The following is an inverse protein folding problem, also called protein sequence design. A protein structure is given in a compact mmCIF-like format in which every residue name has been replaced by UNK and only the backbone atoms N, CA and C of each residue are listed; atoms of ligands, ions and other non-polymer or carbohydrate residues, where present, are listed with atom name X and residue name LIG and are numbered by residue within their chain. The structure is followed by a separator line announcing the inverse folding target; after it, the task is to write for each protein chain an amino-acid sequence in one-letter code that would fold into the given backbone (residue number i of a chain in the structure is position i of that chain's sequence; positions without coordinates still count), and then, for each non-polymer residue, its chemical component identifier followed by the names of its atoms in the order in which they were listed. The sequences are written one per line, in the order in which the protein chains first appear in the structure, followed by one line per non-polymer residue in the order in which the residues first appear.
data_IF_586993959701
#
_entry.id   IF_586993959701
#
_cell.length_a   1.000
_cell.length_b   1.000
_cell.length_c   1.000
_cell.angle_alpha   90.00
_cell.angle_beta   90.00
_cell.angle_gamma   90.00
#
_symmetry.space_group_name_H-M   'P 1'
#
loop_
_entity.id
_entity.type
_entity.pdbx_description
1 polymer ?
#
# COMPACT_ATOMS: atom_id res chain seq x y z
N UNK A 1 3.95 0.19 -9.15
CA UNK A 1 2.79 0.69 -10.01
C UNK A 1 2.65 2.71 -9.44
N UNK A 2 2.91 3.27 -11.09
CA UNK A 2 2.99 4.66 -11.24
C UNK A 2 1.83 5.41 -10.62
N UNK A 3 0.93 4.97 -9.33
CA UNK A 3 0.04 6.25 -9.40
C UNK A 3 0.72 7.03 -8.30
N UNK A 4 0.45 8.34 -9.21
CA UNK A 4 0.95 9.98 -8.27
C UNK A 4 -0.26 10.35 -7.28
N UNK A 5 -0.99 9.36 -7.09
CA UNK A 5 -1.89 9.78 -5.85
C UNK A 5 -2.04 8.38 -4.29
N UNK A 6 -2.23 8.97 -3.57
CA UNK A 6 -2.47 7.97 -2.12
C UNK A 6 -3.80 8.43 -2.04
N UNK A 7 -4.56 7.32 -2.13
CA UNK A 7 -5.87 7.64 -1.07
C UNK A 7 -6.15 6.62 0.15
N UNK A 8 -6.46 7.27 1.53
CA UNK A 8 -6.64 7.09 2.69
C UNK A 8 -8.05 6.86 2.64
N UNK A 9 -8.80 5.93 3.02
CA UNK A 9 -9.66 5.76 3.91
C UNK A 9 -10.04 4.89 4.88
N UNK A 10 -10.77 5.33 5.88
CA UNK A 10 -11.36 4.62 6.98
C UNK A 10 -12.99 4.41 7.07
N UNK A 11 -13.23 3.04 7.09
CA UNK A 11 -14.64 2.86 6.89
C UNK A 11 -15.27 2.33 8.68
N UNK A 12 -16.39 2.45 8.59
CA UNK A 12 -17.03 2.19 9.94
C UNK A 12 -17.09 1.08 10.16
N UNK A 13 -16.36 0.38 10.09
CA UNK A 13 -15.86 -1.04 10.49
C UNK A 13 -14.33 -0.77 11.41
N UNK A 14 -14.16 0.47 11.58
CA UNK A 14 -13.36 1.04 12.03
C UNK A 14 -11.36 0.43 11.20
N UNK A 15 -11.64 0.19 10.24
CA UNK A 15 -10.62 -0.15 9.38
C UNK A 15 -9.88 0.55 8.36
N UNK A 16 -9.12 1.26 8.55
CA UNK A 16 -8.73 1.79 7.36
C UNK A 16 -7.71 1.13 6.32
N UNK A 17 -7.77 1.94 4.80
CA UNK A 17 -7.38 1.32 3.79
C UNK A 17 -6.80 1.90 2.85
N UNK A 18 -5.77 1.74 2.24
CA UNK A 18 -5.22 2.59 0.80
C UNK A 18 -4.79 2.48 -0.26
N UNK A 19 -5.28 2.93 -1.24
CA UNK A 19 -4.50 2.59 -2.63
C UNK A 19 -3.56 3.98 -3.46
N UNK A 20 -2.43 3.42 -3.90
CA UNK A 20 -1.99 4.16 -4.53
C UNK A 20 -2.53 4.00 -5.80
N UNK A 21 -2.56 5.43 -6.70
CA UNK A 21 -3.46 5.30 -7.75
C UNK A 21 -3.34 6.66 -8.51
N UNK A 22 -4.04 7.08 -9.63
CA UNK A 22 -3.87 8.58 -10.10
C UNK A 22 -5.23 8.88 -10.19
N UNK A 23 -5.14 10.67 -10.67
CA UNK A 23 -6.65 10.79 -10.59
C UNK A 23 -7.58 11.10 -11.50
N UNK A 24 -8.86 10.30 -11.49
CA UNK A 24 -9.64 10.18 -12.01
C UNK A 24 -9.66 8.80 -12.68
N UNK A 25 -8.68 7.63 -11.28
CA UNK A 25 -9.17 6.63 -11.84
C UNK A 25 -10.78 6.30 -11.05
N UNK A 26 -10.87 4.93 -11.35
CA UNK A 26 -12.46 4.75 -11.25
C UNK A 26 -12.41 3.85 -9.82
N UNK A 27 -12.89 4.39 -8.82
CA UNK A 27 -13.07 3.91 -6.91
C UNK A 27 -13.42 2.31 -7.26
N UNK A 28 -14.01 2.22 -8.34
CA UNK A 28 -14.41 0.57 -8.23
C UNK A 28 -12.72 -0.26 -9.04
N UNK A 29 -12.24 0.06 -9.27
CA UNK A 29 -11.57 -0.61 -10.06
C UNK A 29 -9.87 -0.85 -9.35
N UNK A 30 -10.44 0.12 -7.77
CA UNK A 30 -9.02 0.41 -7.74
C UNK A 30 -8.50 -1.21 -6.34
N UNK A 31 -7.18 -1.26 -6.58
CA UNK A 31 -6.71 -2.49 -5.27
C UNK A 31 -6.14 -1.73 -3.89
N UNK A 32 -7.44 -2.17 -3.42
CA UNK A 32 -7.23 -1.48 -1.69
C UNK A 32 -6.38 -2.28 -0.86
N UNK A 33 -5.05 -1.75 0.05
CA UNK A 33 -4.52 -2.49 0.62
C UNK A 33 -5.12 -2.17 1.97
N UNK A 34 -4.59 -2.96 3.01
CA UNK A 34 -4.70 -2.86 4.35
C UNK A 34 -3.09 -2.43 5.42
N UNK A 35 -3.60 -1.62 6.13
CA UNK A 35 -2.46 -0.98 7.17
C UNK A 35 -0.91 -1.90 6.74
N UNK A 36 -0.90 -3.08 6.63
CA UNK A 36 -0.21 -3.89 6.33
C UNK A 36 0.35 -4.42 5.28
N UNK A 37 -0.22 -3.81 3.93
CA UNK A 37 -0.07 -3.37 2.64
C UNK A 37 -0.61 -5.01 1.78
N UNK A 38 -1.09 -5.48 2.76
CA UNK A 38 -1.97 -6.99 1.60
C UNK A 38 -3.11 -6.37 0.62
N UNK A 39 -3.59 -6.80 -0.06
CA UNK A 39 -4.35 -6.75 -0.81
C UNK A 39 -5.95 -7.08 -0.26
N UNK A 40 -6.96 -6.29 -0.11
CA UNK A 40 -8.42 -6.39 0.51
C UNK A 40 -9.54 -6.29 -0.59
N UNK A 41 -10.01 -6.93 -0.36
CA UNK A 41 -11.77 -6.67 -1.24
C UNK A 41 -11.94 -5.39 -1.19
N UNK A 42 -12.63 -4.92 -2.45
CA UNK A 42 -12.90 -3.80 -3.08
C UNK A 42 -13.78 -3.17 -1.62
N UNK A 43 -13.52 -1.92 -0.67
CA UNK A 43 -14.72 -1.81 0.51
C UNK A 43 -16.24 -1.29 -0.57
N UNK A 44 -16.28 -1.31 -1.56
CA UNK A 44 -17.66 -1.00 -1.93
C UNK A 44 -18.91 -1.55 -1.42
N UNK A 45 -19.73 -0.43 -1.10
CA UNK A 45 -21.33 -0.43 -0.38
C UNK A 45 -20.69 -0.28 1.28
N UNK A 46 -19.53 -0.35 1.93
CA UNK A 46 -19.36 0.02 3.01
C UNK A 46 -19.66 1.41 3.72
N UNK A 47 -20.09 1.89 4.37
CA UNK A 47 -20.10 3.19 5.18
C UNK A 47 -18.49 3.83 5.55
N UNK A 48 -18.13 5.27 5.00
CA UNK A 48 -17.00 5.16 5.15
C UNK A 48 -17.13 6.10 6.44
N UNK A 49 -16.32 6.63 7.18
CA UNK A 49 -15.70 7.58 8.38
C UNK A 49 -15.15 8.97 7.98
N UNK A 50 -14.09 8.38 7.28
CA UNK A 50 -13.25 9.55 6.23
C UNK A 50 -12.45 9.42 4.97
N UNK A 51 -12.87 10.19 4.24
CA UNK A 51 -11.36 9.88 2.97
C UNK A 51 -10.46 10.73 2.63
N UNK A 52 -9.39 11.26 2.68
CA UNK A 52 -8.37 11.57 2.34
C UNK A 52 -7.17 11.18 1.13
N UNK A 53 -6.71 12.34 0.65
CA UNK A 53 -6.08 11.94 -0.70
C UNK A 53 -4.48 12.79 -0.84
N UNK A 54 -3.20 12.10 -0.74
CA UNK A 54 -2.30 12.71 -0.88
C UNK A 54 -1.74 13.07 -2.37
N UNK A 55 -1.24 13.96 -2.70
CA UNK A 55 -0.84 14.08 -4.00
C UNK A 55 0.76 14.18 -4.37
N UNK A 56 1.07 13.17 -4.57
CA UNK A 56 2.83 12.97 -4.45
C UNK A 56 3.69 13.98 -5.34
N UNK A 57 2.94 14.52 -6.42
CA UNK A 57 4.00 15.20 -6.95
C UNK A 57 3.96 17.40 -6.21
N UNK A 58 2.66 17.19 -5.96
CA UNK A 58 2.91 18.47 -4.81
C UNK A 58 2.85 18.32 -3.66
N UNK A 59 2.70 17.06 -2.41
CA UNK A 59 2.94 17.15 -1.54
C UNK A 59 1.95 17.54 -0.45
N UNK A 60 0.67 17.41 -0.77
CA UNK A 60 -0.41 18.27 -0.54
C UNK A 60 -1.50 17.05 0.06
N UNK A 61 -2.11 17.27 1.17
CA UNK A 61 -3.30 16.37 1.55
C UNK A 61 -4.13 17.41 0.97
N UNK A 62 -5.47 16.70 0.81
CA UNK A 62 -7.03 16.80 0.32
C UNK A 62 -7.87 15.84 1.06
N UNK A 63 -8.60 16.67 2.07
CA UNK A 63 -9.75 16.29 2.30
C UNK A 63 -11.02 15.62 1.17
N UNK A 64 -11.88 14.80 1.09
CA UNK A 64 -12.80 14.85 0.42
C UNK A 64 -14.19 14.85 1.50
N UNK A 65 -13.89 13.56 2.45
CA UNK A 65 -15.24 13.96 2.87
C UNK A 65 -15.39 12.70 3.91
N UNK A 66 -16.03 12.97 4.60
CA UNK A 66 -16.25 12.32 6.33
C UNK A 66 -15.76 13.42 7.78
N UNK A 67 -15.30 12.54 8.83
CA UNK A 67 -15.10 13.16 9.54
C UNK A 67 -13.29 13.64 9.70
N UNK A 68 -13.10 15.08 9.65
CA UNK A 68 -11.75 15.80 9.28
C UNK A 68 -11.32 15.98 10.88
N UNK A 69 -11.44 15.23 11.97
CA UNK A 69 -10.95 15.70 12.85
C UNK A 69 -10.06 14.03 13.17
N UNK A 70 -10.86 12.86 13.02
CA UNK A 70 -10.57 11.45 13.09
C UNK A 70 -9.67 11.09 11.86
N UNK A 71 -9.75 12.12 10.73
CA UNK A 71 -8.20 12.38 9.54
C UNK A 71 -7.04 12.65 10.11
N UNK A 72 -7.25 14.24 10.26
CA UNK A 72 -5.69 14.61 10.83
C UNK A 72 -5.45 13.59 12.35
N UNK A 73 -5.96 13.39 13.16
CA UNK A 73 -5.66 12.27 13.86
C UNK A 73 -5.28 11.32 13.40
N UNK A 74 -5.28 10.78 12.67
CA UNK A 74 -5.07 9.11 11.71
C UNK A 74 -3.42 9.93 11.02
N UNK A 75 -3.71 11.08 10.14
CA UNK A 75 -2.40 11.18 9.62
C UNK A 75 -1.08 11.67 10.98
N UNK A 76 -1.50 12.38 12.17
CA UNK A 76 -0.84 13.02 13.25
C UNK A 76 -0.34 11.35 13.47
N UNK A 77 -1.11 10.40 14.05
CA UNK A 77 -0.38 9.13 14.72
C UNK A 77 0.11 7.91 13.58
N UNK A 78 -0.20 8.18 12.46
CA UNK A 78 0.52 7.08 11.58
C UNK A 78 0.99 7.52 10.38
N UNK A 79 1.49 8.72 10.23
CA UNK A 79 2.27 9.11 9.13
C UNK A 79 2.93 10.49 9.53
N UNK A 80 2.85 10.62 11.12
CA UNK A 80 3.66 12.06 11.80
C UNK A 80 3.10 13.20 11.85
N UNK A 81 3.75 14.31 12.81
CA UNK A 81 3.10 15.47 12.79
C UNK A 81 3.20 16.20 12.13
N UNK A 82 4.70 16.24 10.39
CA UNK A 82 5.27 17.26 9.84
C UNK A 82 4.85 16.69 8.87
N UNK A 83 5.11 17.81 7.46
CA UNK A 83 5.23 16.70 5.95
C UNK A 83 5.78 16.20 5.78
N UNK A 84 7.08 16.33 6.03
CA UNK A 84 8.50 15.40 5.48
C UNK A 84 8.58 14.36 6.04
N UNK A 85 8.33 14.14 7.04
CA UNK A 85 7.70 12.59 8.08
C UNK A 85 6.59 11.97 7.24
N UNK A 86 5.34 13.01 7.29
CA UNK A 86 4.50 11.84 6.15
C UNK A 86 4.71 11.91 5.22
N UNK A 87 5.53 12.55 4.34
CA UNK A 87 5.88 12.25 2.85
C UNK A 87 6.96 10.93 2.66
N UNK A 88 7.72 10.94 3.66
CA UNK A 88 8.81 9.95 4.14
C UNK A 88 7.87 8.68 4.38
N UNK A 89 7.02 8.67 5.19
CA UNK A 89 6.33 7.12 5.43
C UNK A 89 5.87 6.88 4.34
N UNK A 90 5.33 7.56 3.50
CA UNK A 90 4.05 7.76 2.43
C UNK A 90 5.19 6.82 1.30
N UNK A 91 6.33 7.30 1.32
CA UNK A 91 7.39 6.78 0.14
C UNK A 91 7.40 5.36 0.42
N UNK A 92 7.93 5.11 1.41
CA UNK A 92 7.72 4.02 2.38
C UNK A 92 6.97 2.80 2.23
N UNK A 93 5.94 3.02 2.57
CA UNK A 93 4.65 2.50 2.03
C UNK A 93 4.63 2.42 0.90
N UNK A 94 4.65 3.08 0.06
CA UNK A 94 4.56 3.09 -1.45
C UNK A 94 5.45 1.73 -1.81
N UNK A 95 6.72 1.95 -1.48
CA UNK A 95 7.57 0.65 -1.67
C UNK A 95 7.78 -0.36 -1.51
N UNK A 96 6.60 -0.94 -0.11
CA UNK A 96 6.68 -1.82 0.48
C UNK A 96 5.55 -2.29 -0.31
N UNK A 97 4.32 -1.98 -0.58
CA UNK A 97 3.08 -2.23 -1.08
C UNK A 97 3.67 -2.41 -2.99
N UNK A 98 4.24 -1.91 -3.86
CA UNK A 98 4.77 -2.25 -4.84
C UNK A 98 5.58 -3.47 -4.73
N UNK A 99 6.55 -4.02 -3.58
CA UNK A 99 7.31 -5.24 -3.29
C UNK A 99 6.43 -5.89 -2.90
N UNK A 100 5.11 -5.98 -2.22
CA UNK A 100 4.30 -6.94 -2.10
C UNK A 100 3.78 -7.46 -3.30
N UNK A 101 3.46 -6.12 -4.11
CA UNK A 101 2.38 -6.77 -5.27
C UNK A 101 3.26 -7.57 -6.16
N UNK A 102 4.68 -7.34 -6.34
CA UNK A 102 6.02 -8.28 -7.30
C UNK A 102 6.20 -9.46 -6.60
N UNK A 103 5.78 -9.58 -5.13
CA UNK A 103 5.69 -10.68 -4.04
C UNK A 103 4.66 -11.70 -5.12
N UNK A 104 3.41 -11.23 -4.89
CA UNK A 104 2.26 -11.97 -5.56
C UNK A 104 2.55 -12.21 -6.52
N UNK A 105 2.93 -11.68 -7.69
CA UNK A 105 2.86 -12.21 -9.04
C UNK A 105 4.02 -13.34 -9.28
N UNK A 106 5.35 -13.36 -8.54
CA UNK A 106 6.31 -14.23 -8.95
C UNK A 106 5.73 -15.24 -7.88
N UNK A 107 5.19 -15.21 -6.90
CA UNK A 107 4.44 -16.29 -5.99
C UNK A 107 3.18 -17.21 -7.21
N UNK A 108 2.55 -16.47 -8.00
CA UNK A 108 1.58 -17.22 -9.10
C UNK A 108 2.21 -17.86 -9.77
N UNK A 109 3.28 -17.06 -10.44
CA UNK A 109 4.26 -17.83 -11.56
C UNK A 109 4.79 -19.05 -10.96
N UNK A 110 5.54 -18.76 -9.76
CA UNK A 110 6.22 -20.11 -9.02
C UNK A 110 5.20 -21.17 -9.44
N UNK A 111 3.83 -21.07 -9.16
CA UNK A 111 2.62 -22.25 -9.28
C UNK A 111 2.47 -22.65 -10.26
N UNK A 112 2.97 -22.05 -11.83
CA UNK A 112 2.32 -22.30 -12.62
C UNK A 112 3.32 -23.34 -13.59
N UNK A 113 2.69 -24.24 -14.63
CA UNK A 113 3.56 -24.98 -15.48
C UNK A 113 5.38 -24.82 -15.82
N UNK A 114 4.94 -23.27 -16.07
CA UNK A 114 6.02 -22.34 -16.64
C UNK A 114 7.09 -22.84 -15.74
N UNK A 115 7.04 -22.04 -15.24
CA UNK A 115 7.97 -22.11 -13.64
C UNK A 115 8.55 -24.15 -13.26
N UNK A 116 7.95 -24.90 -13.58
CA UNK A 116 8.51 -25.92 -13.78
C UNK A 116 8.62 -26.68 -14.71
N UNK A 117 8.64 -25.69 -15.96
CA UNK A 117 9.24 -25.94 -17.65
C UNK A 117 10.93 -25.15 -17.03
N UNK A 118 11.48 -24.76 -16.36
CA UNK A 118 12.26 -23.91 -15.97
C UNK A 118 13.85 -24.61 -15.54
N UNK A 119 15.02 -24.76 -15.95
CA UNK A 119 15.84 -25.63 -15.02
C UNK A 119 15.77 -25.42 -13.89
N UNK A 120 16.91 -26.27 -13.07
CA UNK A 120 16.89 -26.31 -11.25
C UNK A 120 17.46 -24.76 -10.86
N UNK A 121 18.07 -24.71 -11.84
CA UNK A 121 19.16 -23.51 -11.63
C UNK A 121 18.18 -21.90 -11.32
N UNK A 122 17.68 -21.76 -12.13
CA UNK A 122 17.09 -20.70 -12.18
C UNK A 122 15.11 -21.01 -11.49
N UNK A 123 14.71 -21.82 -11.20
CA UNK A 123 13.73 -22.84 -10.15
C UNK A 123 14.43 -21.78 -8.45
N UNK A 124 15.99 -22.22 -8.45
CA UNK A 124 16.22 -21.94 -6.78
C UNK A 124 16.78 -20.79 -7.27
N UNK A 125 17.18 -19.89 -8.42
CA UNK A 125 17.04 -18.57 -8.21
C UNK A 125 15.67 -17.12 -7.85
N UNK A 126 14.99 -17.87 -8.32
CA UNK A 126 13.34 -17.12 -7.94
C UNK A 126 12.80 -17.81 -6.49
N UNK A 127 13.30 -18.95 -6.09
CA UNK A 127 12.99 -18.95 -4.48
C UNK A 127 13.86 -17.84 -3.89
N UNK A 128 15.18 -17.75 -4.17
CA UNK A 128 15.81 -16.93 -3.63
C UNK A 128 15.70 -15.45 -3.41
N UNK A 129 15.47 -15.30 -4.66
CA UNK A 129 14.95 -13.65 -4.85
C UNK A 129 13.63 -13.58 -4.49
N UNK A 130 12.56 -14.31 -4.44
CA UNK A 130 11.55 -14.32 -3.64
C UNK A 130 11.29 -14.19 -1.91
N UNK A 131 12.42 -14.66 -1.39
CA UNK A 131 13.00 -14.80 0.21
C UNK A 131 13.60 -13.38 0.52
N UNK A 132 14.45 -13.02 -0.33
CA UNK A 132 14.82 -11.80 -0.29
C UNK A 132 13.91 -10.41 -0.22
N UNK A 133 13.15 -10.27 -1.35
CA UNK A 133 11.82 -9.74 -1.49
C UNK A 133 11.03 -9.47 -0.13
N UNK A 134 10.64 -10.53 0.55
CA UNK A 134 10.05 -10.63 1.90
C UNK A 134 10.89 -9.98 2.63
N UNK A 135 11.82 -10.77 3.04
CA UNK A 135 12.68 -10.21 4.19
C UNK A 135 12.85 -8.47 3.65
N UNK A 136 12.80 -7.83 2.78
CA UNK A 136 13.13 -6.26 2.81
C UNK A 136 11.66 -5.82 3.05
N UNK A 137 10.55 -6.40 2.29
CA UNK A 137 9.19 -5.86 2.92
C UNK A 137 9.11 -5.91 4.59
N UNK A 138 9.76 -6.66 5.41
CA UNK A 138 9.85 -7.05 6.60
C UNK A 138 10.06 -5.82 7.19
N UNK A 139 11.41 -5.28 6.73
CA UNK A 139 12.04 -4.35 7.25
C UNK A 139 11.43 -2.93 6.76
N UNK A 140 10.70 -2.79 5.72
CA UNK A 140 9.96 -1.47 5.17
C UNK A 140 8.33 -1.58 6.05
N UNK A 141 7.92 -2.53 6.75
CA UNK A 141 7.15 -2.81 7.33
C UNK A 141 7.95 -2.45 8.99
N UNK A 142 8.45 -2.33 9.20
CA UNK A 142 9.15 -2.35 10.95
C UNK A 142 9.64 -0.28 10.63
N UNK A 143 10.36 -0.41 9.42
CA UNK A 143 10.59 1.33 9.26
C UNK A 143 9.41 2.29 9.50
N UNK A 144 8.31 1.56 8.69
CA UNK A 144 7.22 2.70 8.79
C UNK A 144 6.38 2.96 10.32
N UNK A 145 6.22 1.99 11.34
CA UNK A 145 5.95 1.33 12.46
C UNK A 145 6.72 2.36 12.96
N UNK A 146 8.66 1.83 13.13
CA UNK A 146 8.97 2.84 14.14
C UNK A 146 9.79 4.30 14.04
N UNK A 147 9.11 4.77 12.78
CA UNK A 147 9.24 6.04 12.44
C UNK A 147 7.81 6.85 13.43
N UNK A 148 6.94 6.28 13.75
CA UNK A 148 5.65 6.69 14.58
C UNK A 148 6.20 6.96 16.31
#
# INVERSE_FOLDING_TARGET
MVGNMLIIAELKNTKVYHAFTYRGAAISDMQYLDDKGNLVRNPQGMSVNFVGSYFIPTGEWRFEQGDYGSFIEYLRNHLGGNKEMQKHIIELTRERDDLGLKISKLKKFMKSDDFYNLDKDDQERLKAQKSVMKAYKHILNERIYWED
#
